data_IF_781031619269
#
_entry.id   IF_781031619269
#
_cell.length_a   1.000
_cell.length_b   1.000
_cell.length_c   1.000
_cell.angle_alpha   90.00
_cell.angle_beta   90.00
_cell.angle_gamma   90.00
#
_symmetry.space_group_name_H-M   'P 1'
#
loop_
_entity.id
_entity.type
_entity.pdbx_description
1 polymer ?
#
# COMPACT_ATOMS: atom_id res chain seq x y z
N UNK A 1 -64.82 63.04 -41.87
CA UNK A 1 -65.82 62.02 -42.33
C UNK A 1 -65.79 61.57 -41.01
N UNK A 2 -66.81 60.94 -40.62
CA UNK A 2 -67.11 59.51 -39.95
C UNK A 2 -66.10 59.11 -38.80
N UNK A 3 -66.31 59.23 -37.27
CA UNK A 3 -66.90 57.76 -36.48
C UNK A 3 -66.37 56.08 -36.77
N UNK A 4 -65.81 55.73 -35.34
CA UNK A 4 -66.33 55.20 -34.17
C UNK A 4 -66.75 54.25 -34.36
N UNK A 5 -66.72 52.77 -33.81
CA UNK A 5 -66.15 52.74 -32.06
C UNK A 5 -65.15 51.99 -31.39
N UNK A 6 -65.20 51.21 -30.49
CA UNK A 6 -64.61 50.40 -29.61
C UNK A 6 -64.99 48.93 -29.42
N UNK A 7 -64.61 47.68 -29.00
CA UNK A 7 -65.51 46.66 -28.43
C UNK A 7 -64.55 46.08 -27.18
N UNK A 8 -64.85 45.58 -25.83
CA UNK A 8 -64.66 45.33 -25.03
C UNK A 8 -64.79 44.01 -24.10
N UNK A 9 -64.13 43.31 -23.62
CA UNK A 9 -64.04 42.24 -22.23
C UNK A 9 -64.97 41.25 -23.09
N UNK A 10 -65.12 40.08 -21.91
CA UNK A 10 -64.74 39.55 -20.19
C UNK A 10 -64.62 37.91 -20.29
N UNK A 11 -63.68 37.85 -19.45
CA UNK A 11 -63.82 36.21 -18.32
C UNK A 11 -65.07 36.05 -17.77
N UNK A 12 -65.42 35.03 -17.96
CA UNK A 12 -66.73 34.11 -17.26
C UNK A 12 -65.69 32.78 -16.43
N UNK A 13 -66.69 32.24 -15.70
CA UNK A 13 -66.69 30.85 -14.84
C UNK A 13 -67.39 30.60 -14.12
N UNK A 14 -67.73 29.47 -13.52
CA UNK A 14 -68.84 28.84 -12.65
C UNK A 14 -70.01 28.29 -13.81
N UNK A 15 -70.65 27.35 -13.64
CA UNK A 15 -70.35 26.22 -11.94
C UNK A 15 -71.71 25.03 -12.61
N UNK A 16 -71.48 23.85 -11.77
CA UNK A 16 -72.21 22.60 -11.34
C UNK A 16 -73.07 22.41 -11.88
N UNK A 17 -73.77 20.87 -12.23
CA UNK A 17 -74.86 20.22 -11.97
C UNK A 17 -74.59 19.09 -10.98
N UNK A 18 -75.29 18.35 -9.92
CA UNK A 18 -75.08 17.35 -9.33
C UNK A 18 -76.61 16.66 -10.19
N UNK A 19 -75.97 15.17 -10.03
CA UNK A 19 -77.62 13.90 -10.55
C UNK A 19 -76.78 13.02 -9.46
N UNK A 20 -78.12 12.63 -8.57
CA UNK A 20 -77.93 11.59 -7.78
C UNK A 20 -79.26 10.14 -7.99
N UNK A 21 -78.24 8.92 -7.33
CA UNK A 21 -78.94 7.41 -7.44
C UNK A 21 -78.77 6.94 -8.75
N UNK A 22 -78.88 5.42 -8.93
CA UNK A 22 -78.77 4.23 -7.42
C UNK A 22 -78.07 2.78 -8.27
N UNK A 23 -76.94 2.68 -6.76
CA UNK A 23 -76.84 1.83 -6.92
C UNK A 23 -76.92 0.27 -7.48
N UNK A 24 -75.66 -0.75 -8.50
CA UNK A 24 -75.87 -1.99 -8.06
C UNK A 24 -74.40 -1.76 -7.95
N UNK A 25 -74.19 -3.51 -7.19
CA UNK A 25 -72.65 -3.96 -6.50
C UNK A 25 -72.63 -4.68 -7.44
N UNK A 26 -71.35 -4.49 -7.97
CA UNK A 26 -70.72 -5.51 -9.13
C UNK A 26 -69.30 -6.12 -7.83
N UNK A 27 -69.39 -7.10 -7.60
CA UNK A 27 -68.59 -8.29 -7.11
C UNK A 27 -67.20 -8.13 -7.14
N UNK A 28 -66.36 -7.33 -6.88
CA UNK A 28 -64.69 -7.27 -7.03
C UNK A 28 -64.70 -8.59 -6.71
N UNK A 29 -64.47 -9.48 -7.74
CA UNK A 29 -64.11 -10.99 -7.25
C UNK A 29 -62.46 -10.48 -7.08
N UNK A 30 -61.67 -10.56 -5.97
CA UNK A 30 -60.40 -10.55 -5.50
C UNK A 30 -59.97 -12.01 -6.05
N UNK A 31 -58.94 -11.85 -6.96
CA UNK A 31 -58.54 -13.14 -7.10
C UNK A 31 -57.38 -13.70 -6.00
N UNK A 32 -58.18 -13.87 -4.80
CA UNK A 32 -57.30 -14.24 -3.70
C UNK A 32 -56.35 -15.49 -4.37
N UNK A 33 -54.95 -15.47 -4.90
CA UNK A 33 -54.40 -16.43 -4.90
C UNK A 33 -53.87 -16.93 -3.28
N UNK A 34 -54.61 -18.09 -2.71
CA UNK A 34 -54.45 -18.88 -1.83
C UNK A 34 -53.77 -19.88 -2.11
N UNK A 35 -52.27 -19.23 -1.99
CA UNK A 35 -50.83 -20.17 -1.87
C UNK A 35 -51.44 -20.40 -0.53
N UNK A 36 -51.58 -22.14 -0.68
CA UNK A 36 -52.01 -23.24 0.48
C UNK A 36 -50.85 -23.01 1.71
N UNK A 37 -51.27 -22.10 2.53
CA UNK A 37 -50.38 -21.63 3.72
C UNK A 37 -49.31 -23.04 3.63
N UNK A 38 -47.79 -22.96 3.24
CA UNK A 38 -47.14 -23.57 4.04
C UNK A 38 -47.05 -22.33 5.54
N UNK A 39 -48.04 -22.27 5.95
CA UNK A 39 -48.05 -22.00 7.74
C UNK A 39 -46.62 -23.03 8.17
N UNK A 40 -45.60 -22.95 8.19
CA UNK A 40 -44.45 -23.41 9.08
C UNK A 40 -44.83 -22.69 10.46
N UNK A 41 -45.42 -22.92 11.48
CA UNK A 41 -45.09 -22.48 12.74
C UNK A 41 -43.80 -22.79 13.25
N UNK A 42 -43.05 -22.00 12.67
CA UNK A 42 -41.54 -21.95 13.03
C UNK A 42 -41.85 -21.50 14.81
N UNK A 43 -41.52 -21.96 15.18
CA UNK A 43 -41.17 -22.08 16.84
C UNK A 43 -40.61 -20.88 17.36
N UNK A 44 -40.95 -20.34 18.05
CA UNK A 44 -40.20 -19.10 18.54
C UNK A 44 -38.77 -19.22 18.28
N UNK A 45 -38.29 -20.19 19.23
CA UNK A 45 -36.75 -20.98 19.58
C UNK A 45 -36.71 -21.19 18.05
N UNK A 46 -37.22 -21.86 17.23
CA UNK A 46 -36.96 -22.08 15.50
C UNK A 46 -36.10 -20.10 14.83
N UNK A 47 -36.93 -18.99 15.26
CA UNK A 47 -37.15 -17.76 14.59
C UNK A 47 -35.75 -17.62 15.13
N UNK A 48 -35.66 -17.92 16.90
CA UNK A 48 -34.57 -17.00 17.44
C UNK A 48 -33.25 -17.73 16.91
N UNK A 49 -33.22 -18.84 16.96
CA UNK A 49 -32.64 -19.71 16.24
C UNK A 49 -31.96 -19.68 15.10
N UNK A 50 -32.77 -19.44 13.91
CA UNK A 50 -32.24 -18.61 12.93
C UNK A 50 -32.28 -17.41 12.40
N UNK A 51 -32.24 -16.75 13.71
CA UNK A 51 -31.65 -15.14 13.72
C UNK A 51 -30.25 -15.45 14.13
N UNK A 52 -30.03 -16.19 15.72
CA UNK A 52 -28.50 -16.76 16.10
C UNK A 52 -27.30 -17.36 15.33
N UNK A 53 -28.07 -18.33 14.45
CA UNK A 53 -27.34 -18.69 13.19
C UNK A 53 -27.28 -17.50 12.37
N UNK A 54 -27.67 -16.70 11.81
CA UNK A 54 -27.96 -15.92 10.70
C UNK A 54 -26.67 -14.70 11.45
N UNK A 55 -26.59 -14.18 12.82
CA UNK A 55 -26.00 -13.61 13.51
C UNK A 55 -24.31 -14.19 13.36
N UNK A 56 -24.28 -15.44 14.15
CA UNK A 56 -23.13 -16.27 13.80
C UNK A 56 -22.05 -16.21 12.38
N UNK A 57 -23.19 -16.77 11.80
CA UNK A 57 -22.77 -16.52 10.60
C UNK A 57 -22.46 -14.99 9.46
N UNK A 58 -23.07 -14.52 9.99
CA UNK A 58 -21.92 -12.81 9.26
C UNK A 58 -20.80 -12.64 10.77
N UNK A 59 -21.08 -12.64 11.94
CA UNK A 59 -19.80 -12.69 12.49
C UNK A 59 -18.87 -13.28 12.08
N UNK A 60 -18.49 -14.78 11.65
CA UNK A 60 -17.96 -15.11 11.12
C UNK A 60 -17.60 -15.15 9.50
N UNK A 61 -18.73 -14.74 8.80
CA UNK A 61 -17.96 -14.71 7.29
C UNK A 61 -17.42 -12.93 7.65
N UNK A 62 -17.60 -11.89 8.42
CA UNK A 62 -16.84 -11.01 8.66
C UNK A 62 -15.60 -11.50 9.28
N UNK A 63 -15.61 -12.05 10.05
CA UNK A 63 -14.35 -12.49 11.09
C UNK A 63 -13.28 -13.11 10.20
N UNK A 64 -13.63 -14.09 9.25
CA UNK A 64 -12.41 -14.99 8.01
C UNK A 64 -12.68 -14.09 6.25
N UNK A 65 -13.66 -13.99 6.36
CA UNK A 65 -13.35 -12.71 4.84
C UNK A 65 -13.41 -11.34 4.79
N UNK A 66 -13.97 -10.46 5.73
CA UNK A 66 -13.98 -9.40 5.68
C UNK A 66 -12.61 -8.66 6.69
N UNK A 67 -12.53 -9.36 7.78
CA UNK A 67 -11.79 -8.54 8.51
C UNK A 67 -10.38 -8.33 8.29
N UNK A 68 -10.12 -9.58 7.59
CA UNK A 68 -8.94 -9.84 6.77
C UNK A 68 -7.89 -8.86 5.71
N UNK A 69 -9.32 -9.48 4.89
CA UNK A 69 -9.11 -7.72 3.63
C UNK A 69 -9.50 -6.40 3.80
N UNK A 70 -10.02 -6.38 4.75
CA UNK A 70 -11.28 -5.15 5.00
C UNK A 70 -9.61 -4.20 5.81
N UNK A 71 -8.33 -4.39 5.78
CA UNK A 71 -7.60 -3.72 6.38
C UNK A 71 -6.95 -2.66 4.99
N UNK A 72 -6.51 -3.29 3.44
CA UNK A 72 -6.51 -2.72 2.49
C UNK A 72 -7.81 -1.51 2.35
N UNK A 73 -8.66 -1.90 2.25
CA UNK A 73 -10.04 -0.96 2.08
C UNK A 73 -10.33 -0.04 3.80
N UNK A 74 -9.51 -0.01 4.81
CA UNK A 74 -9.67 0.65 5.35
C UNK A 74 -8.33 2.11 4.99
N UNK A 75 -7.01 1.41 4.65
CA UNK A 75 -5.96 2.10 4.06
C UNK A 75 -6.20 2.78 2.75
N UNK A 76 -7.33 2.29 2.17
CA UNK A 76 -7.64 3.19 0.77
C UNK A 76 -8.90 4.36 0.93
N UNK A 77 -9.96 4.14 2.45
CA UNK A 77 -11.35 4.56 2.37
C UNK A 77 -11.65 4.93 4.04
N UNK A 78 -10.62 4.59 4.30
CA UNK A 78 -10.89 4.87 6.21
C UNK A 78 -9.47 6.15 6.80
N UNK A 79 -9.31 6.65 8.00
CA UNK A 79 -8.68 7.37 8.49
C UNK A 79 -7.43 6.34 8.50
N UNK A 80 -6.19 6.82 8.00
CA UNK A 80 -5.15 5.65 8.04
C UNK A 80 -4.20 5.14 9.01
N UNK A 81 -4.44 4.23 10.19
CA UNK A 81 -3.81 4.01 10.93
C UNK A 81 -2.56 3.48 10.92
N UNK A 82 -1.25 4.15 11.13
CA UNK A 82 -0.35 3.60 10.76
C UNK A 82 0.46 3.09 12.28
N UNK A 83 1.86 2.58 12.15
CA UNK A 83 2.01 2.00 13.33
C UNK A 83 2.78 2.62 14.40
N UNK A 84 1.93 2.66 15.50
CA UNK A 84 2.72 3.91 16.51
C UNK A 84 3.85 3.20 17.31
N UNK A 85 4.86 4.39 17.54
CA UNK A 85 5.59 4.04 18.73
C UNK A 85 7.00 4.32 17.90
N UNK A 86 7.01 4.80 16.52
CA UNK A 86 8.48 4.80 15.62
C UNK A 86 8.36 6.46 15.04
N UNK A 87 9.94 6.73 14.88
CA UNK A 87 9.69 8.23 14.96
C UNK A 87 10.30 8.46 13.54
N UNK A 88 11.34 7.61 13.11
CA UNK A 88 12.15 7.63 11.53
C UNK A 88 11.13 7.18 10.59
N UNK A 89 10.20 7.81 9.90
CA UNK A 89 9.46 7.52 8.76
C UNK A 89 10.63 7.78 6.94
N UNK A 90 10.21 6.88 6.29
CA UNK A 90 10.63 7.25 4.93
C UNK A 90 9.74 6.72 3.97
N UNK A 91 10.15 6.75 2.77
CA UNK A 91 9.13 6.80 1.48
C UNK A 91 10.47 5.46 0.39
N UNK A 92 9.93 4.44 -0.36
CA UNK A 92 10.67 4.41 -1.18
C UNK A 92 9.71 5.09 -2.88
N UNK A 93 10.40 4.78 -3.87
CA UNK A 93 9.65 5.46 -4.94
C UNK A 93 10.58 4.76 -6.49
N UNK A 94 10.04 5.25 -6.94
CA UNK A 94 10.22 4.33 -8.90
C UNK A 94 9.27 5.97 -9.52
N UNK A 95 9.84 5.40 -11.07
CA UNK A 95 8.98 6.34 -12.07
C UNK A 95 7.88 5.83 -11.79
N UNK A 96 7.26 5.13 -11.25
CA UNK A 96 5.60 5.02 -10.60
C UNK A 96 4.78 6.39 -9.94
N UNK A 97 5.54 7.18 -9.33
CA UNK A 97 5.28 8.44 -8.45
C UNK A 97 5.49 9.08 -9.30
N UNK A 98 5.99 9.48 -10.69
CA UNK A 98 6.20 10.52 -11.59
C UNK A 98 6.92 11.59 -10.80
N UNK A 99 6.19 12.71 -11.52
CA UNK A 99 7.17 13.99 -11.08
C UNK A 99 6.45 14.26 -10.03
N UNK A 100 7.86 14.82 -8.74
CA UNK A 100 7.64 14.55 -7.58
C UNK A 100 7.79 16.26 -7.46
N UNK A 101 6.98 17.07 -6.31
CA UNK A 101 7.39 18.19 -6.01
C UNK A 101 8.20 18.34 -5.08
N UNK A 102 9.15 18.34 -4.94
CA UNK A 102 10.25 18.06 -3.64
C UNK A 102 10.04 19.24 -2.98
N UNK A 103 9.78 20.48 -3.14
CA UNK A 103 9.59 21.63 -1.75
C UNK A 103 8.09 21.24 -1.16
N UNK A 104 7.25 20.83 -1.48
CA UNK A 104 5.89 20.29 -0.85
C UNK A 104 6.46 18.63 -0.55
N UNK A 105 7.13 18.14 -0.51
CA UNK A 105 7.45 16.77 -0.06
C UNK A 105 8.43 17.05 1.34
N UNK A 106 9.63 18.19 1.12
CA UNK A 106 10.20 18.29 2.23
C UNK A 106 9.73 19.46 3.27
N UNK A 107 8.55 20.57 3.19
CA UNK A 107 8.04 21.16 3.98
C UNK A 107 6.98 20.72 4.56
N UNK A 108 5.76 19.63 3.87
CA UNK A 108 4.78 19.34 4.55
C UNK A 108 4.63 17.66 4.33
N UNK A 109 5.68 16.75 4.03
CA UNK A 109 4.86 15.54 4.05
C UNK A 109 5.06 14.94 5.43
N UNK A 110 4.35 14.66 6.35
CA UNK A 110 4.44 14.28 7.70
C UNK A 110 3.63 12.87 7.90
N UNK A 111 4.58 11.54 8.50
CA UNK A 111 3.70 10.30 8.89
C UNK A 111 3.28 10.51 10.61
N UNK A 112 2.25 10.49 11.32
CA UNK A 112 1.99 10.81 12.63
C UNK A 112 2.79 12.17 13.39
N UNK A 113 2.38 13.23 12.79
CA UNK A 113 3.27 14.47 12.91
C UNK A 113 5.19 14.12 13.26
N UNK A 114 5.74 13.12 12.88
CA UNK A 114 6.77 13.33 12.22
C UNK A 114 7.20 13.21 10.46
N UNK A 115 8.50 14.11 10.53
CA UNK A 115 8.35 14.17 8.62
C UNK A 115 9.76 12.89 8.10
N UNK A 116 9.23 13.13 7.20
CA UNK A 116 9.68 12.18 6.00
C UNK A 116 11.63 12.43 5.90
N UNK A 117 11.94 11.33 6.80
CA UNK A 117 14.09 11.19 7.18
C UNK A 117 14.73 10.65 5.90
N UNK A 118 13.93 9.59 5.25
CA UNK A 118 14.81 8.52 4.17
C UNK A 118 13.93 8.58 2.96
N UNK A 119 14.55 8.27 1.74
CA UNK A 119 13.82 8.07 0.73
C UNK A 119 14.94 6.91 -0.10
N UNK A 120 14.49 5.55 -0.17
CA UNK A 120 14.86 4.43 -1.12
C UNK A 120 14.25 4.77 -2.55
N UNK A 121 15.44 4.59 -3.42
CA UNK A 121 14.79 4.71 -5.06
C UNK A 121 14.88 3.77 -6.14
N UNK A 122 13.92 3.54 -6.72
CA UNK A 122 14.24 2.20 -7.88
C UNK A 122 15.37 3.11 -8.49
N UNK A 123 16.64 2.01 -8.91
CA UNK A 123 17.86 2.71 -9.83
C UNK A 123 17.72 1.46 -10.97
N UNK A 124 17.59 -0.06 -10.96
CA UNK A 124 17.55 -0.63 -12.03
C UNK A 124 17.05 -1.92 -11.80
N UNK A 125 16.59 -2.84 -12.58
CA UNK A 125 15.76 -3.78 -12.65
C UNK A 125 16.63 -4.93 -13.68
N UNK A 126 16.99 -6.15 -13.13
CA UNK A 126 17.94 -6.92 -14.07
C UNK A 126 18.92 -6.65 -14.53
N UNK A 127 19.58 -7.58 -15.81
CA UNK A 127 20.65 -7.43 -16.15
C UNK A 127 20.81 -5.72 -17.60
N UNK A 128 19.53 -4.84 -17.47
CA UNK A 128 19.44 -4.03 -18.46
C UNK A 128 18.80 -3.08 -18.55
N UNK A 129 17.57 -3.06 -17.53
CA UNK A 129 16.96 -1.75 -16.81
C UNK A 129 17.33 -0.83 -16.34
N UNK A 130 17.34 0.52 -16.17
CA UNK A 130 17.23 1.46 -15.62
C UNK A 130 15.73 2.04 -15.18
N UNK A 131 15.79 2.72 -14.41
CA UNK A 131 14.77 3.45 -14.08
C UNK A 131 14.40 4.68 -14.47
N UNK A 132 13.50 5.47 -15.04
CA UNK A 132 13.86 5.98 -16.20
C UNK A 132 13.31 7.87 -15.23
N UNK A 133 13.52 7.59 -13.75
CA UNK A 133 13.57 8.70 -12.82
C UNK A 133 14.14 8.66 -12.07
N UNK A 134 15.44 7.87 -12.16
CA UNK A 134 16.60 7.16 -10.81
C UNK A 134 17.53 8.57 -10.92
N UNK A 135 17.90 9.08 -11.98
CA UNK A 135 18.74 10.35 -11.78
C UNK A 135 18.23 11.60 -11.36
N UNK A 136 17.11 11.85 -11.51
CA UNK A 136 16.12 13.03 -11.07
C UNK A 136 15.85 12.68 -9.69
N UNK A 137 15.62 11.32 -9.61
CA UNK A 137 15.67 11.08 -8.04
C UNK A 137 16.06 11.21 -6.78
N UNK A 138 17.15 10.52 -7.22
CA UNK A 138 18.45 10.14 -6.64
C UNK A 138 19.62 11.36 -6.11
N UNK A 139 19.70 12.67 -7.25
CA UNK A 139 19.95 13.80 -6.98
C UNK A 139 19.33 15.20 -6.13
N UNK A 140 17.87 15.17 -6.68
CA UNK A 140 16.89 15.48 -5.74
C UNK A 140 16.79 15.77 -4.70
N UNK A 141 16.54 14.19 -4.20
CA UNK A 141 16.52 13.59 -2.55
C UNK A 141 17.70 14.25 -1.81
N UNK A 142 18.73 13.76 -2.31
CA UNK A 142 20.05 14.63 -1.77
C UNK A 142 20.48 16.05 -1.62
N UNK A 143 19.59 16.73 -2.41
CA UNK A 143 19.59 18.45 -2.67
C UNK A 143 18.73 18.84 -1.06
N UNK A 144 17.47 17.95 -1.41
CA UNK A 144 16.26 18.75 0.19
C UNK A 144 17.08 17.94 1.36
N UNK A 145 17.64 17.18 1.53
CA UNK A 145 18.51 16.57 2.63
C UNK A 145 17.61 15.42 3.15
N UNK A 146 17.08 14.96 2.34
CA UNK A 146 16.74 13.22 2.58
C UNK A 146 17.90 12.46 2.66
N UNK A 147 18.21 11.16 3.71
CA UNK A 147 18.94 10.28 3.49
C UNK A 147 18.48 9.49 2.26
N UNK A 148 19.35 9.37 1.63
CA UNK A 148 18.82 8.40 -0.01
C UNK A 148 19.40 6.90 0.35
N UNK A 149 18.28 5.90 -0.32
CA UNK A 149 18.76 4.79 -0.70
C UNK A 149 18.50 4.32 -1.84
N UNK A 150 18.65 3.40 -2.50
CA UNK A 150 18.66 2.45 -3.60
C UNK A 150 18.57 1.56 -3.97
N UNK A 151 17.65 1.28 -4.52
CA UNK A 151 17.05 -0.44 -5.05
C UNK A 151 17.18 -1.46 -6.16
N UNK A 152 17.73 -2.56 -6.65
CA UNK A 152 18.30 -3.32 -7.65
C UNK A 152 16.71 -3.85 -7.55
N UNK A 153 15.67 -3.96 -8.50
CA UNK A 153 14.89 -5.12 -8.75
C UNK A 153 15.20 -6.54 -9.07
N UNK A 154 15.34 -7.60 -8.33
CA UNK A 154 15.67 -8.69 -8.99
C UNK A 154 15.13 -9.43 -9.93
N UNK A 155 15.77 -10.10 -10.99
CA UNK A 155 14.86 -10.69 -12.18
C UNK A 155 15.39 -12.16 -12.91
N UNK A 156 14.55 -12.70 -12.51
CA UNK A 156 14.73 -14.41 -12.70
C UNK A 156 15.00 -14.34 -14.35
N UNK A 157 15.44 -13.56 -15.36
CA UNK A 157 16.00 -13.93 -16.46
C UNK A 157 16.92 -13.40 -16.77
N UNK A 158 17.92 -13.68 -15.74
CA UNK A 158 19.68 -13.10 -15.76
C UNK A 158 20.07 -13.17 -14.70
N UNK A 159 21.37 -13.73 -15.18
CA UNK A 159 22.43 -14.04 -13.77
C UNK A 159 22.41 -13.53 -12.82
N UNK A 160 22.72 -13.48 -11.62
CA UNK A 160 22.97 -12.84 -10.49
C UNK A 160 24.11 -11.72 -10.30
N UNK A 161 25.17 -12.46 -11.32
CA UNK A 161 26.66 -11.84 -11.79
C UNK A 161 26.21 -10.85 -12.66
N UNK A 162 25.41 -11.20 -13.91
CA UNK A 162 25.25 -9.81 -14.50
C UNK A 162 24.27 -8.70 -14.04
N UNK A 163 23.77 -9.04 -12.92
CA UNK A 163 22.40 -7.79 -12.23
C UNK A 163 23.24 -6.99 -11.17
N UNK A 164 24.22 -7.83 -10.77
CA UNK A 164 25.19 -6.71 -9.75
C UNK A 164 25.83 -6.24 -10.95
N UNK A 165 26.86 -6.27 -11.66
CA UNK A 165 27.55 -5.78 -12.49
C UNK A 165 26.86 -4.97 -13.41
N UNK A 166 25.99 -5.16 -13.90
CA UNK A 166 24.76 -4.09 -13.97
C UNK A 166 24.70 -3.08 -13.15
N UNK A 167 24.02 -2.92 -12.21
CA UNK A 167 23.95 -2.30 -11.26
C UNK A 167 24.80 -1.52 -10.77
N UNK A 168 26.05 -2.12 -10.61
CA UNK A 168 27.30 -1.15 -10.00
C UNK A 168 28.11 -0.63 -11.51
N UNK A 169 27.24 -0.90 -12.75
CA UNK A 169 28.05 0.16 -13.90
C UNK A 169 26.80 1.41 -14.02
N UNK A 170 25.71 1.41 -12.76
CA UNK A 170 24.59 2.45 -12.92
C UNK A 170 24.60 3.05 -11.74
N UNK A 171 25.28 2.66 -10.46
CA UNK A 171 24.89 3.33 -9.25
C UNK A 171 25.91 3.45 -8.81
N UNK A 172 26.14 4.85 -8.21
CA UNK A 172 27.38 4.65 -7.46
C UNK A 172 26.84 5.99 -6.16
N UNK A 173 27.38 5.19 -4.91
CA UNK A 173 26.88 5.65 -3.75
C UNK A 173 28.01 6.31 -3.59
N UNK A 174 27.54 7.00 -2.55
CA UNK A 174 29.02 8.17 -1.98
C UNK A 174 28.31 8.22 -0.29
N UNK A 175 29.35 8.50 0.41
CA UNK A 175 29.30 8.47 2.01
C UNK A 175 27.78 9.35 2.20
N UNK A 176 27.44 8.95 3.47
CA UNK A 176 26.00 9.15 3.73
C UNK A 176 24.79 8.76 3.01
N UNK A 177 24.92 8.14 1.92
CA UNK A 177 24.08 6.78 1.00
C UNK A 177 23.74 6.04 2.28
N UNK A 178 22.38 4.95 1.83
CA UNK A 178 22.20 3.99 2.63
C UNK A 178 23.05 2.64 2.29
N UNK A 179 22.91 1.85 2.85
CA UNK A 179 23.56 0.52 1.82
C UNK A 179 22.81 0.07 0.32
N UNK A 180 23.32 -0.44 -0.25
CA UNK A 180 22.37 -0.89 -1.82
C UNK A 180 21.09 -2.17 -1.05
N UNK A 181 20.40 -2.15 -1.60
CA UNK A 181 18.87 -2.72 -0.96
C UNK A 181 18.86 -3.40 -2.50
N UNK A 182 19.01 -5.07 -2.07
CA UNK A 182 18.52 -5.90 -3.18
C UNK A 182 17.04 -6.31 -2.75
N UNK A 183 16.18 -5.63 -3.94
CA UNK A 183 14.44 -5.98 -3.59
C UNK A 183 14.27 -7.52 -4.67
N UNK A 184 14.20 -8.35 -3.50
CA UNK A 184 13.60 -9.86 -3.72
C UNK A 184 12.22 -10.21 -3.65
N UNK A 185 11.17 -10.43 -4.37
CA UNK A 185 10.07 -10.74 -4.19
C UNK A 185 9.74 -12.39 -4.89
N UNK A 186 10.29 -12.58 -5.74
CA UNK A 186 9.86 -14.02 -6.58
C UNK A 186 11.44 -15.01 -6.51
N UNK A 187 10.63 -16.15 -6.05
CA UNK A 187 11.85 -17.48 -6.62
C UNK A 187 11.67 -18.05 -8.07
N UNK A 188 12.22 -18.52 -8.91
CA UNK A 188 12.15 -18.97 -9.71
C UNK A 188 11.35 -20.72 -9.71
N UNK A 189 10.65 -20.74 -10.56
CA UNK A 189 10.33 -21.93 -10.36
C UNK A 189 10.59 -23.44 -10.71
N UNK A 190 11.80 -23.22 -11.68
CA UNK A 190 11.97 -24.58 -12.08
C UNK A 190 13.82 -24.59 -11.49
N UNK A 191 13.96 -23.81 -10.12
CA UNK A 191 15.27 -24.40 -9.82
C UNK A 191 15.03 -24.41 -8.46
N UNK A 192 16.23 -25.10 -7.89
CA UNK A 192 16.72 -25.42 -5.75
C UNK A 192 15.79 -23.67 -5.55
N UNK A 193 16.06 -23.99 -4.01
CA UNK A 193 15.87 -23.12 -3.05
C UNK A 193 17.68 -22.59 -3.02
N UNK A 194 18.38 -23.97 -2.69
CA UNK A 194 20.01 -23.69 -2.51
C UNK A 194 20.34 -22.96 -3.54
N UNK A 195 20.11 -23.33 -4.96
CA UNK A 195 20.63 -22.74 -6.18
C UNK A 195 20.18 -21.24 -6.07
N UNK A 196 19.09 -20.91 -6.09
CA UNK A 196 18.26 -19.61 -5.99
C UNK A 196 19.09 -18.92 -4.78
N UNK A 197 19.73 -19.24 -3.75
CA UNK A 197 19.92 -19.06 -2.30
C UNK A 197 21.51 -18.37 -2.65
N UNK A 198 22.23 -19.80 -2.96
CA UNK A 198 23.48 -18.87 -4.05
C UNK A 198 23.44 -18.09 -4.87
N UNK A 199 22.54 -17.62 -6.15
CA UNK A 199 22.54 -16.92 -7.25
C UNK A 199 22.34 -15.43 -5.73
N UNK A 200 21.21 -15.27 -5.16
CA UNK A 200 21.32 -13.83 -4.03
C UNK A 200 22.31 -13.35 -3.44
N UNK A 201 23.12 -14.51 -2.42
CA UNK A 201 24.18 -14.43 -2.02
C UNK A 201 24.90 -14.10 -2.98
N UNK A 202 25.56 -14.33 -4.41
CA UNK A 202 26.30 -14.06 -5.21
C UNK A 202 26.00 -12.56 -5.89
N UNK A 203 24.93 -12.01 -5.61
CA UNK A 203 24.54 -10.70 -5.80
C UNK A 203 25.29 -10.24 -4.72
N UNK A 204 24.64 -10.30 -3.67
CA UNK A 204 24.81 -9.55 -2.06
C UNK A 204 26.69 -9.36 -2.06
N UNK A 205 27.16 -10.43 -1.90
CA UNK A 205 29.05 -10.70 -1.77
C UNK A 205 29.96 -9.19 -2.81
N UNK A 206 29.34 -9.48 -4.39
CA UNK A 206 29.50 -8.41 -5.37
C UNK A 206 29.05 -7.14 -4.94
N UNK A 207 28.52 -7.06 -4.85
CA UNK A 207 27.32 -5.59 -3.92
C UNK A 207 28.71 -4.87 -2.89
N UNK A 208 28.54 -5.97 -1.91
CA UNK A 208 29.44 -5.58 -0.41
C UNK A 208 30.67 -5.66 -0.39
N UNK A 209 31.39 -6.42 -1.43
CA UNK A 209 32.70 -6.08 -2.22
C UNK A 209 33.14 -4.62 -2.83
N UNK A 210 31.92 -3.90 -3.21
CA UNK A 210 31.88 -3.05 -4.31
C UNK A 210 31.52 -1.79 -3.10
N UNK A 211 30.91 -1.43 -2.08
CA UNK A 211 30.65 -0.87 -0.99
C UNK A 211 31.49 -1.05 0.11
N UNK A 212 32.05 -2.06 0.55
CA UNK A 212 32.52 -1.96 2.10
C UNK A 212 31.12 -2.58 2.73
N UNK A 213 29.89 -2.14 2.54
CA UNK A 213 28.56 -2.45 3.51
C UNK A 213 27.77 -3.67 3.09
N UNK A 214 27.40 -4.32 4.23
CA UNK A 214 26.41 -4.86 4.11
C UNK A 214 24.85 -4.54 2.87
N UNK A 215 24.67 -5.01 1.90
CA UNK A 215 23.51 -4.73 1.45
C UNK A 215 22.37 -5.07 2.44
N UNK A 216 21.06 -3.94 2.23
CA UNK A 216 20.04 -4.79 2.45
C UNK A 216 19.16 -5.25 1.57
N UNK A 217 18.28 -6.52 2.64
CA UNK A 217 17.54 -7.50 1.98
C UNK A 217 16.05 -6.89 1.72
N UNK A 218 15.55 -6.22 0.80
CA UNK A 218 14.20 -6.29 0.72
C UNK A 218 12.84 -7.50 0.36
N UNK A 219 11.64 -7.99 0.76
CA UNK A 219 11.46 -8.92 0.89
C UNK A 219 10.02 -9.24 1.63
N UNK A 220 8.94 -9.60 1.27
CA UNK A 220 7.97 -9.94 2.38
C UNK A 220 8.23 -11.06 3.02
N UNK A 221 7.72 -10.96 4.54
CA UNK A 221 8.51 -12.04 5.10
C UNK A 221 7.99 -13.44 5.25
N UNK A 222 7.06 -13.64 4.42
CA UNK A 222 7.14 -14.90 3.94
C UNK A 222 7.90 -15.61 2.98
N UNK A 223 8.13 -14.87 2.25
CA UNK A 223 9.03 -14.66 1.13
C UNK A 223 10.68 -15.47 1.58
N UNK A 224 10.77 -14.41 3.11
CA UNK A 224 12.27 -14.37 3.72
C UNK A 224 11.91 -16.13 4.42
N UNK A 225 11.15 -16.50 4.82
CA UNK A 225 10.83 -17.33 5.97
C UNK A 225 10.89 -18.87 5.06
N UNK A 226 10.26 -19.05 3.47
CA UNK A 226 10.10 -19.91 2.91
C UNK A 226 11.83 -20.29 2.31
N UNK A 227 12.52 -18.97 1.52
CA UNK A 227 13.64 -19.08 0.48
C UNK A 227 14.96 -18.05 1.02
N UNK A 228 14.82 -17.55 2.37
CA UNK A 228 15.74 -17.04 2.61
C UNK A 228 16.22 -17.30 3.67
N UNK A 229 15.91 -18.54 4.49
CA UNK A 229 16.24 -18.76 5.73
C UNK A 229 17.01 -19.78 6.19
N UNK A 230 18.18 -19.81 5.37
CA UNK A 230 19.83 -19.91 5.91
C UNK A 230 20.55 -19.01 6.96
N UNK A 231 21.18 -19.75 7.56
CA UNK A 231 21.82 -19.04 8.84
C UNK A 231 22.64 -17.36 8.22
N UNK A 232 23.17 -17.47 7.09
CA UNK A 232 23.92 -16.76 6.03
C UNK A 232 23.01 -15.23 5.87
N UNK A 233 21.92 -15.53 5.63
CA UNK A 233 20.93 -14.40 5.51
C UNK A 233 20.57 -13.45 6.72
N UNK A 234 20.73 -13.98 7.80
CA UNK A 234 20.70 -13.19 9.02
C UNK A 234 21.77 -12.38 9.42
N UNK A 235 23.07 -12.18 8.57
CA UNK A 235 24.16 -11.35 9.11
C UNK A 235 23.54 -9.70 7.83
N UNK A 236 22.49 -9.95 7.06
CA UNK A 236 21.69 -8.65 6.28
C UNK A 236 20.70 -8.24 7.08
N UNK A 237 20.80 -6.59 6.98
CA UNK A 237 20.09 -6.06 7.00
C UNK A 237 18.58 -6.07 6.23
N UNK A 238 17.36 -6.47 7.00
CA UNK A 238 16.04 -6.31 6.55
C UNK A 238 15.33 -5.64 6.07
N UNK A 239 14.68 -5.17 5.30
CA UNK A 239 13.15 -4.32 5.12
C UNK A 239 12.02 -5.49 4.50
N UNK A 240 11.42 -5.04 5.61
CA UNK A 240 10.40 -6.21 5.43
C UNK A 240 8.85 -5.48 5.06
N UNK A 241 8.56 -6.13 3.33
CA UNK A 241 7.36 -5.68 2.90
C UNK A 241 6.36 -6.50 3.98
N UNK A 242 5.57 -5.67 5.05
CA UNK A 242 4.20 -6.49 5.75
C UNK A 242 3.04 -5.49 6.07
N UNK A 243 1.62 -5.26 5.02
CA UNK A 243 1.30 -4.18 4.84
C UNK A 243 0.27 -4.42 5.73
N UNK A 244 -0.32 -3.66 6.02
CA UNK A 244 -1.82 -2.68 6.98
C UNK A 244 -1.86 -3.87 8.22
N UNK A 245 -0.62 -3.82 9.00
CA UNK A 245 -0.93 -4.49 10.58
C UNK A 245 -0.06 -3.85 11.46
N UNK A 246 -0.78 -3.59 12.51
CA UNK A 246 -0.41 -2.65 13.43
C UNK A 246 1.29 -2.65 14.26
N UNK A 247 1.51 -4.35 13.80
CA UNK A 247 3.09 -4.69 14.03
C UNK A 247 3.30 -6.06 13.44
N UNK A 248 4.61 -6.16 12.80
CA UNK A 248 5.47 -6.73 12.22
C UNK A 248 4.91 -7.93 12.85
N UNK A 249 4.63 -9.40 12.07
CA UNK A 249 4.49 -10.15 12.31
C UNK A 249 6.17 -11.02 12.39
N UNK A 250 6.85 -10.97 11.27
CA UNK A 250 7.94 -11.25 11.29
C UNK A 250 8.80 -11.72 12.61
N UNK A 251 9.23 -12.59 13.40
CA UNK A 251 10.36 -12.78 14.40
C UNK A 251 11.71 -12.66 14.20
N UNK A 252 12.36 -12.35 13.01
CA UNK A 252 13.49 -12.22 13.05
C UNK A 252 14.27 -10.25 13.11
N UNK A 253 15.43 -10.56 12.93
CA UNK A 253 15.75 -8.91 12.84
C UNK A 253 15.47 -8.22 11.82
N UNK A 254 14.76 -6.91 11.91
CA UNK A 254 14.54 -6.52 10.78
C UNK A 254 14.75 -4.71 11.34
N UNK A 255 15.53 -4.30 10.06
CA UNK A 255 15.47 -2.65 10.34
C UNK A 255 15.03 -1.26 9.36
N UNK A 256 14.11 -2.32 8.23
CA UNK A 256 13.13 -1.16 7.64
C UNK A 256 11.95 -2.28 7.59
N UNK A 257 10.43 -1.52 7.64
CA UNK A 257 9.46 -1.77 7.66
C UNK A 257 8.26 -1.20 6.56
N UNK A 258 7.81 -2.00 5.41
CA UNK A 258 7.10 -1.44 4.56
C UNK A 258 5.68 -1.59 5.20
N UNK A 259 4.79 -0.81 5.26
CA UNK A 259 3.97 -0.81 5.96
C UNK A 259 1.95 -0.37 5.08
N UNK A 260 2.58 0.48 4.66
CA UNK A 260 1.28 0.63 3.34
C UNK A 260 1.85 0.89 2.21
N UNK A 261 1.05 0.66 0.80
CA UNK A 261 1.38 0.51 -0.49
C UNK A 261 0.42 1.71 -1.02
N UNK A 262 -0.01 2.35 -0.28
CA UNK A 262 -1.53 3.21 -0.54
C UNK A 262 -1.12 4.92 0.12
N UNK A 263 -0.04 4.95 0.54
CA UNK A 263 0.19 6.01 1.47
C UNK A 263 0.18 7.71 0.36
N UNK A 264 -0.14 8.65 1.24
CA UNK A 264 -0.56 10.09 0.63
C UNK A 264 0.59 10.99 0.94
N UNK A 265 1.54 11.58 0.16
CA UNK A 265 2.16 12.46 0.68
C UNK A 265 2.17 13.96 -0.24
N UNK A 266 2.24 15.14 0.51
CA UNK A 266 1.86 16.75 -0.55
C UNK A 266 3.54 16.55 -1.15
N UNK A 267 3.43 17.00 -2.51
CA UNK A 267 4.04 16.80 -3.06
C UNK A 267 3.97 15.57 -4.49
N UNK A 268 3.90 14.23 -3.83
CA UNK A 268 3.45 13.07 -4.95
C UNK A 268 1.92 12.97 -5.24
N UNK A 269 2.02 12.56 -6.46
CA UNK A 269 0.51 12.47 -6.87
C UNK A 269 0.11 11.14 -6.87
N UNK A 270 -1.16 10.63 -6.49
CA UNK A 270 -1.43 9.46 -5.99
C UNK A 270 -0.53 8.31 -4.79
N UNK A 271 -0.41 7.29 -4.72
CA UNK A 271 -0.05 6.65 -3.95
C UNK A 271 1.71 6.25 -3.98
N UNK A 272 2.01 6.94 -2.88
CA UNK A 272 3.56 6.34 -1.65
C UNK A 272 3.68 5.12 -1.18
N UNK A 273 4.53 4.58 -1.35
CA UNK A 273 4.80 3.61 -0.36
C UNK A 273 5.99 3.89 1.07
N UNK A 274 4.97 3.88 2.38
CA UNK A 274 5.53 4.37 3.31
C UNK A 274 6.37 3.10 4.50
N UNK A 275 7.50 3.18 4.88
CA UNK A 275 8.22 3.18 5.62
C UNK A 275 8.72 3.40 7.06
N UNK A 276 9.00 2.43 8.10
CA UNK A 276 9.40 3.14 9.06
C UNK A 276 10.94 2.25 9.11
N UNK A 277 11.99 3.28 9.61
CA UNK A 277 12.86 2.34 10.38
C UNK A 277 13.14 2.06 12.07
N UNK A 278 13.59 0.72 12.10
CA UNK A 278 13.72 0.52 13.72
C UNK A 278 15.09 0.83 14.39
N UNK A 279 15.19 1.62 14.88
CA UNK A 279 15.99 2.75 15.44
C UNK A 279 16.07 3.99 15.29
N UNK A 280 16.74 5.05 16.36
CA UNK A 280 16.78 6.65 16.48
C UNK A 280 17.56 6.72 15.06
N UNK A 281 17.15 8.24 14.50
CA UNK A 281 17.72 8.87 13.73
C UNK A 281 19.31 9.04 13.46
N UNK A 282 19.75 8.89 14.81
CA UNK A 282 21.59 8.37 14.86
C UNK A 282 21.66 7.15 14.51
N UNK A 283 21.02 6.08 14.58
CA UNK A 283 21.40 4.35 14.00
C UNK A 283 20.98 4.64 12.47
N UNK A 284 19.88 5.25 12.27
CA UNK A 284 20.16 5.41 10.91
C UNK A 284 21.31 6.50 10.38
N UNK A 285 21.34 7.55 10.67
CA UNK A 285 22.67 8.11 10.17
C UNK A 285 23.86 6.90 10.00
N UNK A 286 24.19 6.16 11.10
CA UNK A 286 25.68 4.88 11.37
C UNK A 286 25.20 4.10 10.55
N UNK A 287 23.98 3.87 9.68
CA UNK A 287 23.83 2.65 8.88
C UNK A 287 24.52 3.14 7.42
N UNK A 288 24.17 4.26 7.41
CA UNK A 288 24.74 4.79 6.09
C UNK A 288 26.39 4.49 5.84
N UNK A 289 26.69 4.59 4.30
CA UNK A 289 28.20 4.28 3.94
C UNK A 289 28.89 5.35 4.28
N UNK A 290 30.42 5.20 4.61
CA UNK A 290 30.84 5.76 5.46
C UNK A 290 30.60 6.51 7.03
N UNK A 291 29.58 6.27 7.50
CA UNK A 291 29.67 6.40 8.71
C UNK A 291 29.39 5.56 9.90
N UNK A 292 29.93 4.43 9.67
CA UNK A 292 30.17 2.57 10.45
C UNK A 292 31.50 2.69 11.40
N UNK A 293 32.35 3.48 10.73
CA UNK A 293 33.81 3.55 12.29
C UNK A 293 33.82 4.73 13.03
N UNK A 294 33.00 5.21 13.28
CA UNK A 294 33.86 6.48 14.37
C UNK A 294 33.75 5.78 15.84
N UNK A 295 33.64 5.11 15.96
CA UNK A 295 33.97 4.32 17.35
C UNK A 295 35.34 3.68 18.17
N UNK A 296 36.20 3.28 17.35
CA UNK A 296 37.01 2.96 17.52
C UNK A 296 38.09 4.02 18.26
N UNK A 297 38.47 4.93 18.48
CA UNK A 297 39.18 6.04 18.61
C UNK A 297 38.24 7.16 19.85
N UNK A 298 38.11 6.36 21.21
CA UNK A 298 37.95 7.36 22.06
C UNK A 298 38.12 6.47 23.10
N UNK A 299 39.65 6.02 23.65
CA UNK A 299 39.77 6.17 24.94
C UNK A 299 40.16 7.52 25.60
#
# INVERSE_FOLDING_TARGET
MTNTRQTTRRRKTSSRRRTSSRSRSSRRGSVGIRLPFLHIHLSRAAIFGGLAGIVVYVWAFYYFFVGPTGFRWRALYGDDKYPEGYEVHGIDISHYQGTINWDRLRSNAMVDGCPIRFIIIKSTEGSSRIDPNFDENFYQAREYGFIRGVYHFWSNNSSARSQANYFLSKVHLLDGDLPPVLDVEHKPKNESVEDFQTDILTWLHIVENKYGVKPIIYTYYKFKDAYLSAPVFDDYPYWIAHYYVDKVEYQGKWKFWQHTDVGKLPGIKGHVDLNIYNGSYYDLMRLTIGNQENVVVAE
#
